data_IF_176537178703
#
_entry.id   IF_176537178703
#
_cell.length_a   1.000
_cell.length_b   1.000
_cell.length_c   1.000
_cell.angle_alpha   90.00
_cell.angle_beta   90.00
_cell.angle_gamma   90.00
#
_symmetry.space_group_name_H-M   'P 1'
#
loop_
_entity.id
_entity.type
_entity.pdbx_description
1 polymer ?
#
# COMPACT_ATOMS: atom_id res chain seq x y z
N UNK A 1 3.64 4.36 4.01
CA UNK A 1 5.51 4.42 3.44
C UNK A 1 5.65 3.41 2.75
N UNK A 2 5.23 1.73 2.57
CA UNK A 2 5.39 0.63 1.66
C UNK A 2 5.55 1.14 0.23
N UNK A 3 4.17 1.66 -0.01
CA UNK A 3 3.86 2.36 -0.95
C UNK A 3 5.04 3.50 -2.23
N UNK A 4 4.42 4.31 -1.04
CA UNK A 4 5.74 5.54 -1.37
C UNK A 4 7.52 4.98 -1.56
N UNK A 5 8.01 3.92 -1.16
CA UNK A 5 8.95 2.70 -1.38
C UNK A 5 9.06 2.57 -2.28
N UNK A 6 7.97 1.86 -2.83
CA UNK A 6 8.00 1.04 -3.90
C UNK A 6 7.92 1.70 -5.03
N UNK A 7 7.17 2.65 -4.87
CA UNK A 7 7.49 4.09 -6.00
C UNK A 7 8.51 4.48 -6.36
N UNK A 8 9.08 5.06 -5.19
CA UNK A 8 10.67 5.37 -4.77
C UNK A 8 11.67 4.28 -5.48
N UNK A 9 11.33 3.02 -5.35
CA UNK A 9 12.36 2.23 -5.79
C UNK A 9 12.26 1.99 -7.24
N UNK A 10 10.90 2.04 -8.09
CA UNK A 10 10.56 1.90 -9.41
C UNK A 10 11.49 3.09 -10.30
N UNK A 11 11.34 4.39 -9.88
CA UNK A 11 11.99 5.66 -10.16
C UNK A 11 13.39 5.17 -10.40
N UNK A 12 14.22 4.66 -9.26
CA UNK A 12 15.83 4.74 -9.00
C UNK A 12 15.90 3.34 -9.62
N UNK A 13 14.93 2.72 -10.17
CA UNK A 13 15.39 1.61 -10.69
C UNK A 13 15.67 1.48 -12.62
N UNK A 14 14.61 3.12 -12.92
CA UNK A 14 14.47 3.40 -14.39
C UNK A 14 16.63 3.94 -14.77
N UNK A 15 16.36 4.75 -13.44
CA UNK A 15 17.78 5.43 -13.27
C UNK A 15 19.08 4.65 -13.14
N UNK A 16 19.19 3.30 -12.95
CA UNK A 16 20.00 2.60 -12.51
C UNK A 16 20.35 1.88 -13.57
N UNK A 17 21.88 1.25 -13.54
CA UNK A 17 22.79 0.60 -14.35
C UNK A 17 22.15 -1.11 -14.37
N UNK A 18 22.63 -2.06 -15.05
CA UNK A 18 21.82 -3.47 -15.73
C UNK A 18 22.40 -3.32 -14.27
N UNK A 19 23.33 -4.00 -13.82
CA UNK A 19 23.40 -4.78 -12.48
C UNK A 19 22.58 -3.84 -11.14
N UNK A 20 21.56 -5.25 -11.24
CA UNK A 20 19.94 -5.04 -9.78
C UNK A 20 20.42 -6.37 -8.73
N UNK A 21 20.21 -5.92 -7.57
CA UNK A 21 20.04 -6.68 -6.32
C UNK A 21 18.97 -6.11 -5.52
N UNK A 22 18.49 -7.54 -5.23
CA UNK A 22 17.27 -7.44 -3.81
C UNK A 22 17.88 -8.63 -2.58
N UNK A 23 17.28 -7.70 -1.55
CA UNK A 23 17.58 -8.24 -0.34
C UNK A 23 16.54 -9.13 0.06
N UNK A 24 16.51 -10.37 0.28
CA UNK A 24 15.70 -11.29 0.92
C UNK A 24 16.36 -11.59 2.23
N UNK A 25 15.67 -11.11 3.41
CA UNK A 25 16.01 -11.38 4.70
C UNK A 25 17.42 -10.82 5.09
N UNK A 26 18.77 -11.89 5.09
CA UNK A 26 20.18 -11.64 4.87
C UNK A 26 20.53 -11.64 3.88
N UNK A 27 19.92 -11.92 2.57
CA UNK A 27 20.86 -12.51 1.21
C UNK A 27 20.32 -11.46 0.66
N UNK A 28 21.71 -10.96 -0.46
CA UNK A 28 21.72 -9.85 -1.33
C UNK A 28 21.76 -10.94 -2.46
N UNK A 29 20.73 -10.46 -3.61
CA UNK A 29 20.82 -11.53 -4.70
C UNK A 29 20.58 -10.62 -5.76
N UNK A 30 21.56 -11.32 -6.91
CA UNK A 30 21.45 -10.43 -8.35
C UNK A 30 19.80 -10.67 -9.03
N UNK A 31 19.77 -10.04 -9.87
CA UNK A 31 18.16 -10.44 -10.51
C UNK A 31 18.72 -9.16 -12.12
N UNK A 32 17.61 -9.93 -12.87
CA UNK A 32 17.81 -9.01 -13.87
C UNK A 32 16.75 -7.97 -13.84
N UNK A 33 17.42 -6.84 -14.00
CA UNK A 33 16.87 -5.18 -14.44
C UNK A 33 14.98 -5.11 -14.95
N UNK A 34 14.72 -5.92 -15.82
CA UNK A 34 13.31 -5.82 -16.57
C UNK A 34 12.63 -6.65 -15.29
N UNK A 35 12.96 -7.78 -14.84
CA UNK A 35 12.52 -8.32 -13.59
C UNK A 35 11.73 -8.11 -13.09
N UNK A 36 13.15 -7.26 -11.86
CA UNK A 36 13.06 -5.81 -10.74
C UNK A 36 12.07 -5.59 -10.82
N UNK A 37 12.03 -4.59 -12.42
CA UNK A 37 10.65 -3.70 -12.62
C UNK A 37 9.76 -4.39 -12.78
N UNK A 38 8.84 -5.47 -12.82
CA UNK A 38 7.91 -5.89 -13.35
C UNK A 38 7.62 -6.24 -11.52
N UNK A 39 8.29 -7.00 -10.66
CA UNK A 39 8.46 -7.79 -9.48
C UNK A 39 7.85 -5.76 -8.69
N UNK A 40 8.13 -4.50 -8.92
CA UNK A 40 8.18 -3.58 -8.68
C UNK A 40 6.32 -2.92 -8.31
N UNK A 41 6.44 -2.85 -10.07
CA UNK A 41 5.01 -2.92 -10.17
C UNK A 41 4.23 -3.50 -10.29
N UNK A 42 4.23 -4.89 -9.71
CA UNK A 42 3.28 -5.81 -9.21
C UNK A 42 2.93 -5.29 -8.04
N UNK A 43 4.12 -5.34 -6.87
CA UNK A 43 3.78 -4.89 -5.91
C UNK A 43 2.98 -3.45 -5.45
N UNK A 44 3.76 -2.39 -6.45
CA UNK A 44 2.80 -0.97 -6.18
C UNK A 44 1.11 -1.41 -6.48
N UNK A 45 1.24 -1.85 -7.47
CA UNK A 45 -0.79 -2.15 -7.80
C UNK A 45 -1.12 -2.73 -6.87
N UNK A 46 -0.57 -3.80 -6.28
CA UNK A 46 -1.55 -4.37 -4.86
C UNK A 46 -1.16 -3.76 -3.96
N UNK A 47 -0.51 -2.61 -3.32
CA UNK A 47 -0.33 -1.84 -2.61
C UNK A 47 -1.43 -0.88 -2.68
N UNK A 48 -1.33 -0.33 -4.18
CA UNK A 48 -2.47 0.70 -3.91
C UNK A 48 -4.10 -0.13 -4.09
N UNK A 49 -4.47 -1.14 -4.79
CA UNK A 49 -5.71 -2.06 -4.27
C UNK A 49 -5.73 -2.08 -2.82
N UNK A 50 -4.91 -2.21 -2.06
CA UNK A 50 -4.76 -2.54 -0.82
C UNK A 50 -5.36 -1.13 0.17
N UNK A 51 -4.89 -0.22 -0.25
CA UNK A 51 -4.89 1.06 0.35
C UNK A 51 -6.46 1.72 -0.23
N UNK A 52 -6.62 1.74 -0.78
CA UNK A 52 -7.73 1.92 -1.54
C UNK A 52 -9.15 1.43 -0.98
N UNK A 53 -8.73 -0.13 -0.41
CA UNK A 53 -9.60 -1.31 0.02
C UNK A 53 -9.99 -0.69 1.40
N UNK A 54 -8.49 -0.17 2.34
CA UNK A 54 -8.66 0.27 3.45
C UNK A 54 -9.24 1.46 3.74
N UNK A 55 -9.26 2.39 2.66
CA UNK A 55 -10.36 3.85 2.85
C UNK A 55 -11.49 3.58 2.54
N UNK A 56 -12.01 2.62 1.52
CA UNK A 56 -13.41 2.11 1.82
C UNK A 56 -14.05 1.67 2.81
N UNK A 57 -13.32 0.62 3.63
CA UNK A 57 -13.50 0.30 5.25
C UNK A 57 -13.26 1.73 6.24
N UNK A 58 -12.56 2.40 6.43
CA UNK A 58 -12.69 3.54 7.39
C UNK A 58 -13.66 4.38 7.17
N UNK A 59 -14.22 4.84 5.54
CA UNK A 59 -15.40 5.64 5.43
C UNK A 59 -16.63 4.32 5.60
N UNK A 60 -16.91 3.42 5.76
CA UNK A 60 -17.62 2.96 5.90
C UNK A 60 -18.02 2.35 7.66
N UNK A 61 -16.87 2.05 8.07
CA UNK A 61 -16.69 2.39 9.61
C UNK A 61 -17.14 3.78 10.18
N UNK A 62 -16.84 4.79 9.56
CA UNK A 62 -17.30 6.27 10.13
C UNK A 62 -18.35 6.44 9.63
N UNK A 63 -19.03 6.11 8.67
CA UNK A 63 -20.50 6.09 8.82
C UNK A 63 -21.58 5.50 9.87
N UNK A 64 -20.99 4.42 10.02
CA UNK A 64 -21.80 3.32 11.31
C UNK A 64 -21.60 4.12 12.46
N UNK A 65 -20.33 4.33 12.76
CA UNK A 65 -19.72 5.45 13.98
C UNK A 65 -20.70 6.46 13.75
N UNK A 66 -21.10 6.91 13.02
CA UNK A 66 -21.87 8.48 12.60
C UNK A 66 -23.49 8.17 13.07
N UNK A 67 -24.16 7.08 12.42
CA UNK A 67 -25.21 6.32 13.01
C UNK A 67 -25.39 6.01 14.49
N UNK A 68 -24.79 5.05 15.05
CA UNK A 68 -24.43 4.95 16.37
C UNK A 68 -24.62 5.71 17.17
N UNK A 69 -23.81 6.97 17.04
CA UNK A 69 -23.50 8.17 17.99
C UNK A 69 -25.12 8.60 18.27
N UNK A 70 -25.84 8.87 16.81
CA UNK A 70 -27.31 9.98 16.68
C UNK A 70 -28.05 9.00 17.94
N UNK A 71 -28.22 7.24 17.43
CA UNK A 71 -29.14 6.23 18.10
C UNK A 71 -28.69 6.23 19.34
N UNK A 72 -27.45 6.49 19.97
CA UNK A 72 -27.79 6.73 21.57
C UNK A 72 -28.14 8.09 22.01
N UNK A 73 -27.59 9.25 21.63
CA UNK A 73 -28.01 10.31 21.31
C UNK A 73 -29.28 10.31 21.55
N UNK A 74 -30.37 9.67 20.75
CA UNK A 74 -31.93 9.83 20.60
C UNK A 74 -32.46 8.82 21.70
N UNK A 75 -31.81 7.48 22.32
CA UNK A 75 -31.79 7.22 23.49
C UNK A 75 -31.97 8.14 24.79
N UNK A 76 -31.13 8.72 25.07
CA UNK A 76 -30.59 9.64 25.85
C UNK A 76 -31.37 10.73 26.50
N UNK A 77 -32.09 11.68 24.91
CA UNK A 77 -32.72 12.76 25.08
C UNK A 77 -34.42 12.12 25.65
N UNK A 78 -34.73 10.17 25.47
CA UNK A 78 -35.93 10.25 26.21
C UNK A 78 -35.85 10.16 28.07
#
# INVERSE_FOLDING_TARGET
>A
MELSEAESALTAIEDSGEEVFKIIGQLMIKTEKPKMKEELENKKKMLELRTKTMETQENSLTEQLGKLREDVMKTMKK
#
